data_IF_355631431066
#
_entry.id   IF_355631431066
#
_cell.length_a   1.000
_cell.length_b   1.000
_cell.length_c   1.000
_cell.angle_alpha   90.00
_cell.angle_beta   90.00
_cell.angle_gamma   90.00
#
_symmetry.space_group_name_H-M   'P 1'
#
loop_
_entity.id
_entity.type
_entity.pdbx_description
1 polymer ?
#
# COMPACT_ATOMS: atom_id res chain seq x y z
N UNK A 1 18.84 -0.48 -8.62
CA UNK A 1 19.67 -1.19 -7.89
C UNK A 1 19.62 -2.78 -8.63
N UNK A 2 21.11 -3.54 -9.00
CA UNK A 2 20.38 -4.76 -9.52
C UNK A 2 20.91 -5.36 -8.08
N UNK A 3 20.09 -6.59 -8.11
CA UNK A 3 19.79 -8.07 -7.02
C UNK A 3 21.67 -8.07 -6.71
N UNK A 4 22.39 -8.08 -7.50
CA UNK A 4 23.83 -8.45 -7.67
C UNK A 4 24.67 -7.16 -6.80
N UNK A 5 24.17 -5.77 -6.65
CA UNK A 5 24.70 -5.50 -5.38
C UNK A 5 24.71 -5.48 -3.83
N UNK A 6 23.52 -6.14 -3.64
CA UNK A 6 23.15 -6.41 -2.49
C UNK A 6 24.45 -7.41 -1.64
N UNK A 7 25.28 -7.32 -1.44
CA UNK A 7 26.68 -7.80 -0.84
C UNK A 7 26.44 -7.26 0.49
N UNK A 8 27.26 -8.42 1.44
CA UNK A 8 27.46 -8.29 2.54
C UNK A 8 28.84 -6.94 3.07
N UNK A 9 29.77 -7.08 1.69
CA UNK A 9 30.82 -5.75 1.85
C UNK A 9 29.84 -4.28 1.30
N UNK A 10 28.73 -4.54 0.42
CA UNK A 10 27.97 -3.30 -0.02
C UNK A 10 27.38 -2.82 1.67
N UNK A 11 26.97 -3.17 2.58
CA UNK A 11 26.40 -3.30 3.51
C UNK A 11 27.37 -2.80 4.39
N UNK A 12 28.43 -3.06 5.18
CA UNK A 12 29.73 -2.96 5.67
C UNK A 12 30.33 -1.47 5.35
N UNK A 13 30.50 -1.13 3.86
CA UNK A 13 30.83 -0.28 3.52
C UNK A 13 29.65 0.97 3.28
N UNK A 14 28.70 1.05 3.99
CA UNK A 14 27.51 1.91 4.33
C UNK A 14 27.04 2.56 2.71
N UNK A 15 27.08 1.67 1.80
CA UNK A 15 26.53 1.51 0.57
C UNK A 15 24.81 0.86 0.27
N UNK A 16 24.70 0.31 1.02
CA UNK A 16 22.98 0.06 0.95
C UNK A 16 22.11 0.62 1.86
N UNK A 17 21.84 1.75 1.70
CA UNK A 17 20.81 2.77 2.13
C UNK A 17 19.22 1.99 2.58
N UNK A 18 18.46 2.28 3.41
CA UNK A 18 17.23 1.47 3.74
C UNK A 18 16.65 1.43 2.89
N UNK A 19 16.32 3.08 2.12
CA UNK A 19 15.36 2.96 0.78
C UNK A 19 16.05 2.29 -0.19
N UNK A 20 16.90 1.85 -0.34
CA UNK A 20 17.51 1.31 -1.58
C UNK A 20 17.20 -0.80 -1.09
N UNK A 21 16.68 -0.94 0.05
CA UNK A 21 16.73 -2.53 0.07
C UNK A 21 14.97 -2.29 0.00
N UNK A 22 14.03 -1.38 -0.52
CA UNK A 22 12.90 -1.37 -0.50
C UNK A 22 12.03 -2.48 -1.97
N UNK A 23 11.22 -2.70 -1.91
CA UNK A 23 10.51 -3.46 -2.51
C UNK A 23 10.13 -2.40 -3.86
N UNK A 24 10.73 -2.56 -5.43
CA UNK A 24 9.76 -2.07 -6.31
C UNK A 24 8.07 -2.21 -6.31
N UNK A 25 7.71 -1.50 -7.01
CA UNK A 25 6.55 -1.31 -7.39
C UNK A 25 5.98 -2.32 -9.08
N UNK A 26 7.25 -1.95 -9.69
CA UNK A 26 6.92 -2.81 -11.28
C UNK A 26 7.04 -4.12 -10.94
N UNK A 27 7.90 -4.73 -9.73
CA UNK A 27 8.33 -5.96 -9.15
C UNK A 27 6.54 -6.59 -8.53
N UNK A 28 6.30 -5.68 -7.88
CA UNK A 28 4.84 -6.06 -7.35
C UNK A 28 3.77 -6.20 -8.23
N UNK A 29 3.89 -5.62 -8.98
CA UNK A 29 2.50 -5.78 -10.79
C UNK A 29 3.40 -6.46 -11.43
N UNK A 30 4.19 -7.36 -11.53
CA UNK A 30 4.99 -8.32 -12.12
C UNK A 30 4.11 -9.71 -11.11
N UNK A 31 4.60 -9.63 -9.95
CA UNK A 31 3.94 -10.77 -9.37
C UNK A 31 2.07 -11.09 -9.05
N UNK A 32 1.46 -9.75 -9.44
CA UNK A 32 0.17 -9.78 -9.64
C UNK A 32 -0.25 -10.55 -10.88
N UNK A 33 0.22 -10.09 -12.19
CA UNK A 33 0.07 -11.12 -13.19
C UNK A 33 0.70 -12.30 -13.07
N UNK A 34 1.51 -12.99 -12.15
CA UNK A 34 1.55 -14.41 -11.96
C UNK A 34 0.73 -14.92 -11.17
N UNK A 35 0.32 -13.99 -9.80
CA UNK A 35 -0.50 -14.51 -9.00
C UNK A 35 -2.07 -14.70 -9.81
N UNK A 36 -2.74 -13.97 -10.64
CA UNK A 36 -3.46 -14.11 -11.62
C UNK A 36 -3.30 -15.18 -12.91
N UNK A 37 -2.47 -15.58 -13.18
CA UNK A 37 -2.20 -16.41 -14.15
C UNK A 37 -2.69 -17.81 -13.98
N UNK A 38 -1.96 -18.10 -12.43
CA UNK A 38 -2.19 -19.20 -11.49
C UNK A 38 -3.73 -19.38 -10.99
N UNK A 39 -4.48 -18.42 -11.12
CA UNK A 39 -5.74 -18.36 -10.76
C UNK A 39 -6.07 -18.04 -9.53
N UNK A 40 -5.48 -17.24 -8.93
CA UNK A 40 -5.15 -15.98 -7.37
C UNK A 40 -5.59 -15.09 -7.73
N UNK A 41 -6.60 -14.56 -8.14
CA UNK A 41 -6.92 -13.12 -8.47
C UNK A 41 -6.78 -12.40 -7.32
N UNK A 42 -7.68 -12.38 -6.08
CA UNK A 42 -7.69 -12.40 -4.75
C UNK A 42 -5.98 -11.47 -4.74
N UNK A 43 -5.19 -12.32 -4.68
CA UNK A 43 -3.98 -12.45 -4.38
C UNK A 43 -3.27 -11.27 -5.12
N UNK A 44 -3.43 -11.33 -6.43
CA UNK A 44 -3.15 -10.39 -7.68
C UNK A 44 -3.36 -8.77 -7.00
N UNK A 45 -4.89 -8.81 -7.28
CA UNK A 45 -5.15 -7.61 -6.28
C UNK A 45 -4.27 -6.97 -5.29
N UNK A 46 -3.80 -7.95 -4.33
CA UNK A 46 -3.43 -7.50 -3.33
C UNK A 46 -2.18 -6.73 -3.20
N UNK A 47 -1.67 -7.63 -4.57
CA UNK A 47 -0.03 -6.90 -4.76
C UNK A 47 -0.03 -5.92 -5.73
N UNK A 48 -0.86 -5.80 -6.20
CA UNK A 48 -1.57 -4.35 -6.85
C UNK A 48 -1.89 -3.34 -5.73
N UNK A 49 -2.52 -3.23 -4.82
CA UNK A 49 -2.89 -2.55 -3.91
C UNK A 49 -1.02 -2.07 -3.04
N UNK A 50 -0.71 -3.26 -3.03
CA UNK A 50 1.03 -2.60 -2.67
C UNK A 50 1.84 -2.73 -3.24
N UNK A 51 1.73 -2.71 -5.10
CA UNK A 51 2.75 -2.07 -5.71
C UNK A 51 2.10 -0.17 -5.74
N UNK A 52 0.91 0.16 -5.15
CA UNK A 52 0.46 1.65 -5.04
C UNK A 52 1.49 2.16 -3.42
N UNK A 53 1.67 1.37 -2.74
CA UNK A 53 1.44 1.42 -1.17
C UNK A 53 3.34 1.27 -1.46
N UNK A 54 4.17 0.92 -2.49
CA UNK A 54 5.29 0.57 -2.33
C UNK A 54 5.63 2.18 -2.96
N UNK A 55 5.06 3.44 -3.03
CA UNK A 55 5.22 4.60 -3.67
C UNK A 55 4.78 5.77 -2.82
N UNK A 56 4.42 5.15 -1.61
CA UNK A 56 4.17 6.53 -0.16
C UNK A 56 5.39 6.08 0.80
N UNK A 57 5.28 6.81 1.65
CA UNK A 57 5.91 7.28 2.74
C UNK A 57 5.55 6.14 3.45
N UNK A 58 6.93 5.54 4.64
CA UNK A 58 6.22 4.51 5.92
C UNK A 58 5.27 5.46 6.55
N UNK A 59 5.39 6.50 6.81
CA UNK A 59 4.57 7.09 7.76
C UNK A 59 2.87 7.62 6.88
N UNK A 60 2.76 7.75 5.97
CA UNK A 60 1.39 7.48 4.87
C UNK A 60 0.98 6.43 4.88
N UNK A 61 1.83 5.25 5.06
CA UNK A 61 1.08 3.86 4.97
C UNK A 61 0.72 3.64 6.35
N UNK A 62 1.40 4.41 7.38
CA UNK A 62 0.93 3.82 8.81
C UNK A 62 -0.72 4.77 9.34
N UNK A 63 -0.43 5.97 8.88
CA UNK A 63 -1.33 6.90 8.93
C UNK A 63 -2.47 6.25 8.26
N UNK A 64 -2.57 6.04 6.94
CA UNK A 64 -3.69 5.12 6.18
C UNK A 64 -4.12 3.90 7.14
N UNK A 65 -3.67 2.84 7.37
CA UNK A 65 -3.87 2.09 8.64
C UNK A 65 -4.23 2.59 9.94
N UNK A 66 -3.94 3.55 10.37
CA UNK A 66 -4.45 3.84 11.64
C UNK A 66 -5.97 4.93 11.35
N UNK A 67 -6.07 4.79 10.21
CA UNK A 67 -7.61 5.73 10.10
C UNK A 67 -8.17 4.76 9.94
N UNK A 68 -7.99 3.36 8.84
CA UNK A 68 -9.15 1.90 8.88
C UNK A 68 -9.30 1.61 10.07
N UNK A 69 -8.92 1.85 11.30
CA UNK A 69 -9.00 0.57 12.98
C UNK A 69 -10.62 1.25 13.69
N UNK A 70 -11.14 0.78 13.65
CA UNK A 70 -12.38 1.09 14.25
C UNK A 70 -12.20 2.11 14.95
N UNK A 71 -13.26 2.72 14.96
CA UNK A 71 -13.86 3.97 16.12
C UNK A 71 -12.46 5.24 15.88
N UNK A 72 -11.97 5.19 14.67
CA UNK A 72 -10.69 5.93 14.56
C UNK A 72 -10.89 7.35 13.55
N UNK A 73 -11.81 7.11 12.55
CA UNK A 73 -12.14 8.12 11.66
C UNK A 73 -13.48 8.32 11.27
N UNK A 74 -13.96 9.71 11.45
CA UNK A 74 -15.26 9.93 10.82
C UNK A 74 -15.14 10.10 9.55
N UNK A 75 -16.36 10.03 8.86
CA UNK A 75 -17.21 9.32 7.21
C UNK A 75 -16.22 10.58 6.34
N UNK A 76 -15.65 11.77 7.21
CA UNK A 76 -15.46 12.99 6.42
C UNK A 76 -14.17 12.89 6.19
N UNK A 77 -13.47 12.30 7.48
CA UNK A 77 -11.79 12.18 7.29
C UNK A 77 -12.02 10.51 6.22
N UNK A 78 -12.23 9.66 5.78
CA UNK A 78 -11.89 8.47 4.98
C UNK A 78 -12.30 8.99 3.91
N UNK A 79 -13.29 10.11 3.69
CA UNK A 79 -14.04 10.60 2.47
C UNK A 79 -12.58 11.06 1.96
N UNK A 80 -11.82 12.25 2.27
CA UNK A 80 -10.90 13.31 2.41
C UNK A 80 -9.83 12.02 1.96
N UNK A 81 -9.64 10.74 2.97
CA UNK A 81 -8.17 10.02 2.73
C UNK A 81 -8.49 8.98 1.60
N UNK A 82 -9.44 9.28 0.88
CA UNK A 82 -9.33 8.32 -0.47
C UNK A 82 -9.29 9.55 -1.61
N UNK A 83 -9.84 10.77 -1.51
CA UNK A 83 -9.34 11.66 -2.15
C UNK A 83 -8.07 11.89 -2.64
N UNK A 84 -7.11 12.06 -1.50
CA UNK A 84 -5.85 12.49 -1.50
C UNK A 84 -5.12 11.04 -1.89
N UNK A 85 -5.51 9.79 -1.64
CA UNK A 85 -4.80 8.26 -1.94
C UNK A 85 -4.91 8.46 -3.78
N UNK A 86 -6.36 8.82 -4.44
CA UNK A 86 -6.48 9.45 -5.57
C UNK A 86 -5.36 10.08 -5.94
N UNK A 87 -4.98 11.68 -5.52
CA UNK A 87 -4.16 12.33 -5.91
C UNK A 87 -2.70 11.64 -5.76
N UNK A 88 -2.40 10.79 -5.06
CA UNK A 88 -1.01 10.09 -4.88
C UNK A 88 -0.77 8.74 -5.90
N UNK A 89 -2.09 8.61 -6.53
CA UNK A 89 -1.78 7.83 -7.77
C UNK A 89 -2.18 6.40 -7.63
N UNK A 90 -2.46 6.36 -5.85
CA UNK A 90 -3.28 4.75 -4.96
C UNK A 90 -4.76 4.74 -5.48
N UNK A 91 -5.26 4.55 -6.91
CA UNK A 91 -6.25 4.25 -6.61
C UNK A 91 -7.47 3.14 -6.37
N UNK A 92 -6.68 2.24 -6.01
CA UNK A 92 -7.03 1.10 -5.87
C UNK A 92 -7.15 0.62 -4.19
N UNK A 93 -6.26 1.57 -3.48
CA UNK A 93 -5.97 1.68 -2.14
C UNK A 93 -7.15 2.96 -1.70
N UNK A 94 -7.60 3.87 -2.52
CA UNK A 94 -8.64 5.05 -2.77
C UNK A 94 -9.79 4.18 -2.45
N UNK A 95 -10.34 3.37 -3.47
CA UNK A 95 -11.91 2.57 -3.99
C UNK A 95 -11.81 1.64 -2.33
N UNK A 96 -10.68 1.20 -2.14
CA UNK A 96 -10.80 0.11 -0.31
C UNK A 96 -11.34 1.40 0.56
N UNK A 97 -10.68 2.74 0.97
CA UNK A 97 -10.87 3.55 1.63
C UNK A 97 -13.05 3.85 1.97
N UNK A 98 -13.21 4.41 0.50
CA UNK A 98 -14.63 4.51 0.10
C UNK A 98 -15.41 2.99 0.55
N UNK A 99 -14.86 2.01 0.22
CA UNK A 99 -15.31 0.63 0.76
C UNK A 99 -15.78 0.57 2.08
N UNK A 100 -14.04 1.05 2.38
CA UNK A 100 -14.47 0.87 4.30
C UNK A 100 -15.62 1.75 5.06
N UNK A 101 -15.67 2.87 4.15
CA UNK A 101 -16.37 4.12 5.08
C UNK A 101 -18.25 4.24 5.10
N UNK A 102 -18.44 3.35 3.34
CA UNK A 102 -19.77 2.88 4.02
C UNK A 102 -20.24 1.67 4.81
N UNK A 103 -18.87 0.93 4.69
CA UNK A 103 -19.21 -0.79 5.80
C UNK A 103 -19.38 -0.03 7.19
N UNK A 104 -18.58 0.67 7.47
CA UNK A 104 -18.37 1.55 8.87
C UNK A 104 -19.46 2.49 9.34
N UNK A 105 -20.06 3.17 8.76
CA UNK A 105 -21.22 3.97 8.76
C UNK A 105 -22.32 3.08 8.95
N UNK A 106 -22.65 2.24 7.95
CA UNK A 106 -23.45 0.63 8.09
C UNK A 106 -23.27 -0.21 9.90
N UNK A 107 -22.34 -0.02 10.57
CA UNK A 107 -21.68 -0.85 11.09
C UNK A 107 -21.71 -0.22 12.72
N UNK A 108 -21.79 1.00 12.25
CA UNK A 108 -21.19 1.96 13.72
C UNK A 108 -20.09 1.85 14.33
N UNK A 109 -18.90 1.79 13.10
CA UNK A 109 -17.55 1.76 13.40
C UNK A 109 -16.84 2.75 12.95
N UNK A 110 -17.40 4.04 12.66
CA UNK A 110 -17.28 5.13 12.90
C UNK A 110 -17.02 6.23 14.28
N UNK A 111 -15.88 6.79 14.13
CA UNK A 111 -15.77 7.70 15.51
C UNK A 111 -17.00 8.74 15.29
#
# INVERSE_FOLDING_TARGET
>A
MNVDDLTVAAAVDEKLGSELLRMDADVLEHQAAVAAADGNPQLADNFRRAAEMAAMSDDAVMALYEALRPNRSTAVELDALAVRLEGDHARRCAALVREARAIYERRGLLR
#
